data_IF_698993960792
#
_entry.id   IF_698993960792
#
_cell.length_a   1.000
_cell.length_b   1.000
_cell.length_c   1.000
_cell.angle_alpha   90.00
_cell.angle_beta   90.00
_cell.angle_gamma   90.00
#
_symmetry.space_group_name_H-M   'P 1'
#
loop_
_entity.id
_entity.type
_entity.pdbx_description
1 polymer ?
#
# COMPACT_ATOMS: atom_id res chain seq x y z
N UNK A 1 -6.94 14.73 -0.05
CA UNK A 1 -8.72 14.47 -0.45
C UNK A 1 -9.12 12.74 -0.82
N UNK A 2 -9.72 12.47 0.47
CA UNK A 2 -10.27 10.91 -0.50
C UNK A 2 -9.38 10.11 0.17
N UNK A 3 -9.53 9.59 1.68
CA UNK A 3 -8.80 8.16 1.91
C UNK A 3 -10.12 7.36 1.62
N UNK A 4 -9.53 6.17 0.60
CA UNK A 4 -10.24 4.95 -0.13
C UNK A 4 -11.03 4.93 1.03
N UNK A 5 -12.44 5.33 0.97
CA UNK A 5 -13.42 4.60 1.69
C UNK A 5 -14.31 3.31 0.67
N UNK A 6 -13.55 1.78 0.86
CA UNK A 6 -14.89 1.13 0.32
C UNK A 6 -15.96 1.39 1.09
N UNK A 7 -16.85 1.51 -0.06
CA UNK A 7 -18.13 1.58 0.30
C UNK A 7 -18.88 0.29 0.37
N UNK A 8 -19.20 0.13 1.73
CA UNK A 8 -19.92 -0.97 2.30
C UNK A 8 -21.42 -0.85 2.10
N UNK A 9 -22.12 -1.33 1.04
CA UNK A 9 -22.98 -0.77 0.71
C UNK A 9 -23.71 -2.22 0.70
N UNK A 10 -24.25 -2.89 1.94
CA UNK A 10 -25.21 -3.95 2.08
C UNK A 10 -25.13 -3.42 3.87
N UNK A 11 -26.09 -3.43 4.42
CA UNK A 11 -26.57 -3.59 5.85
C UNK A 11 -27.00 -5.26 5.82
N UNK A 12 -26.53 -5.94 6.52
CA UNK A 12 -26.81 -6.65 7.21
C UNK A 12 -26.14 -7.04 8.55
N UNK A 13 -26.99 -7.40 9.68
CA UNK A 13 -26.73 -8.22 10.94
C UNK A 13 -25.24 -7.88 11.16
N UNK A 14 -25.01 -7.49 12.54
CA UNK A 14 -23.79 -7.06 13.23
C UNK A 14 -23.14 -8.51 13.69
N UNK A 15 -22.32 -9.07 12.07
CA UNK A 15 -21.80 -10.37 12.36
C UNK A 15 -20.44 -10.10 12.85
N UNK A 16 -20.66 -11.02 14.10
CA UNK A 16 -18.93 -10.87 15.04
C UNK A 16 -17.98 -11.81 14.54
N UNK A 17 -16.94 -11.15 13.20
CA UNK A 17 -15.82 -11.83 13.25
C UNK A 17 -15.19 -12.55 14.46
N UNK A 18 -15.20 -13.98 14.51
CA UNK A 18 -14.19 -14.40 15.57
C UNK A 18 -13.20 -14.53 15.00
N UNK A 19 -12.55 -14.28 15.11
CA UNK A 19 -11.04 -14.70 14.61
C UNK A 19 -10.88 -16.06 15.83
N UNK A 20 -9.79 -17.01 15.14
CA UNK A 20 -9.59 -18.48 15.51
C UNK A 20 -8.34 -18.66 14.84
N UNK A 21 -7.44 -18.26 15.71
CA UNK A 21 -5.92 -18.08 15.32
C UNK A 21 -5.43 -19.60 15.71
N UNK A 22 -4.85 -21.01 14.61
CA UNK A 22 -4.53 -22.21 14.52
C UNK A 22 -3.21 -22.44 14.92
N UNK A 23 -2.79 -22.93 15.69
CA UNK A 23 -1.32 -23.28 15.73
C UNK A 23 -0.33 -23.07 14.63
N UNK A 24 -1.11 -24.37 13.22
CA UNK A 24 -0.49 -24.20 12.32
C UNK A 24 -0.82 -23.48 11.14
N UNK A 25 -1.48 -22.32 11.32
CA UNK A 25 -1.95 -21.24 10.38
C UNK A 25 -1.18 -20.16 11.02
N UNK A 26 -0.26 -19.22 9.65
CA UNK A 26 0.94 -18.29 10.23
C UNK A 26 -0.20 -17.23 10.49
N UNK A 27 0.14 -16.34 11.66
CA UNK A 27 -0.65 -15.39 12.33
C UNK A 27 -0.21 -13.94 11.53
N UNK A 28 0.83 -13.54 11.25
CA UNK A 28 1.26 -12.51 10.26
C UNK A 28 0.58 -12.36 9.00
N UNK A 29 -0.07 -13.27 7.97
CA UNK A 29 -0.91 -13.19 7.33
C UNK A 29 -2.48 -12.97 7.79
N UNK A 30 -3.16 -11.96 6.32
CA UNK A 30 -4.53 -11.95 7.01
C UNK A 30 -5.31 -11.84 5.62
N UNK A 31 -6.92 -11.61 5.81
CA UNK A 31 -7.61 -11.46 4.77
C UNK A 31 -7.66 -10.13 4.26
N UNK A 32 -7.29 -10.30 2.78
CA UNK A 32 -7.65 -9.03 2.18
C UNK A 32 -8.77 -9.20 0.81
N UNK A 33 -9.46 -7.71 0.73
CA UNK A 33 -10.43 -8.17 -0.48
C UNK A 33 -9.57 -7.82 -1.76
N UNK A 34 -9.63 -8.45 -3.08
CA UNK A 34 -9.06 -7.91 -4.43
C UNK A 34 -9.94 -8.36 -5.47
N UNK A 35 -10.53 -7.37 -6.00
CA UNK A 35 -11.29 -7.81 -6.97
C UNK A 35 -12.53 -8.38 -6.99
N UNK A 36 -13.21 -8.25 -5.41
CA UNK A 36 -14.49 -8.52 -5.44
C UNK A 36 -14.44 -10.09 -4.59
N UNK A 37 -13.44 -10.34 -4.43
CA UNK A 37 -12.73 -11.84 -3.59
C UNK A 37 -11.62 -11.63 -2.57
N UNK A 38 -11.91 -12.85 -1.31
CA UNK A 38 -10.79 -12.56 -0.19
C UNK A 38 -10.20 -13.89 -0.67
N UNK A 39 -8.75 -13.07 -0.71
CA UNK A 39 -7.18 -13.25 -0.53
C UNK A 39 -6.53 -13.37 1.01
N UNK A 40 -6.27 -15.09 1.64
CA UNK A 40 -5.43 -15.00 2.78
C UNK A 40 -3.94 -14.68 2.16
N UNK A 41 -3.21 -13.92 3.16
CA UNK A 41 -2.10 -14.14 2.83
C UNK A 41 -1.10 -12.62 2.95
N UNK A 42 -0.28 -12.25 1.93
CA UNK A 42 0.75 -11.23 2.30
C UNK A 42 0.41 -10.31 1.07
N UNK A 43 0.81 -9.18 0.77
CA UNK A 43 1.26 -8.54 -0.28
C UNK A 43 2.65 -8.01 0.30
N UNK A 44 3.17 -7.50 -1.21
CA UNK A 44 5.15 -7.42 -1.09
C UNK A 44 5.05 -5.77 -1.81
N UNK A 45 5.69 -5.21 -1.35
CA UNK A 45 6.39 -3.72 -2.17
C UNK A 45 7.95 -3.41 -2.30
N UNK A 46 7.86 -3.65 -3.45
CA UNK A 46 9.06 -3.72 -4.01
C UNK A 46 9.61 -2.63 -4.74
N UNK A 47 10.50 -2.07 -4.10
CA UNK A 47 11.54 -0.69 -4.81
C UNK A 47 12.62 -1.03 -5.58
N UNK A 48 12.35 -1.08 -7.04
CA UNK A 48 13.90 -0.71 -7.86
C UNK A 48 14.38 -0.05 -8.09
N UNK A 49 15.84 0.12 -8.58
CA UNK A 49 16.15 0.96 -9.70
C UNK A 49 15.72 1.05 -10.79
N UNK A 50 16.09 1.79 -12.11
CA UNK A 50 15.59 2.34 -13.32
C UNK A 50 15.84 1.13 -14.39
N UNK A 51 16.79 -0.05 -13.49
CA UNK A 51 17.48 -0.92 -14.25
C UNK A 51 16.73 -2.67 -13.91
N UNK A 52 15.10 -2.63 -13.11
CA UNK A 52 15.27 -3.67 -12.48
C UNK A 52 15.54 -4.04 -11.16
N UNK A 53 16.58 -3.58 -10.34
CA UNK A 53 17.73 -4.24 -9.69
C UNK A 53 16.79 -3.68 -8.14
N UNK A 54 16.80 -4.91 -7.49
CA UNK A 54 15.81 -4.39 -6.50
C UNK A 54 16.46 -3.74 -5.26
N UNK A 55 16.52 -2.85 -4.35
CA UNK A 55 17.09 -1.61 -3.87
C UNK A 55 16.11 -2.42 -2.48
N UNK A 56 14.69 -2.29 -2.28
CA UNK A 56 14.53 -2.51 -0.85
C UNK A 56 12.80 -3.79 -0.71
N UNK A 57 12.87 -4.10 -0.30
CA UNK A 57 11.50 -4.97 0.08
C UNK A 57 10.53 -5.28 1.30
N UNK A 58 9.48 -5.26 1.33
CA UNK A 58 8.56 -4.76 2.71
C UNK A 58 7.73 -6.00 2.46
N UNK A 59 7.20 -6.75 3.20
CA UNK A 59 5.89 -7.72 2.88
C UNK A 59 4.70 -7.53 3.93
N UNK A 60 3.92 -7.20 3.92
CA UNK A 60 3.12 -6.91 4.69
C UNK A 60 1.63 -7.95 4.43
N UNK A 61 1.09 -7.74 6.10
CA UNK A 61 -0.93 -8.55 5.28
C UNK A 61 -1.36 -8.29 4.82
N UNK A 62 -2.31 -8.92 3.82
CA UNK A 62 -2.98 -8.74 2.55
C UNK A 62 -4.40 -7.40 3.04
N UNK A 63 -4.52 -7.40 4.25
CA UNK A 63 -5.87 -6.15 4.52
C UNK A 63 -4.62 -5.20 4.42
N UNK A 64 -3.37 -5.05 4.96
CA UNK A 64 -2.74 -3.70 4.98
C UNK A 64 -3.13 -2.80 3.59
N UNK A 65 -3.53 -1.23 4.30
CA UNK A 65 -3.32 -0.36 2.93
C UNK A 65 -2.01 -0.42 2.29
N UNK A 66 -2.03 0.01 0.92
CA UNK A 66 -0.48 0.20 -0.03
C UNK A 66 -0.17 1.45 0.62
N UNK A 67 -0.96 2.50 0.79
CA UNK A 67 -1.00 4.01 0.80
C UNK A 67 -0.12 4.35 2.23
N UNK A 68 0.36 3.26 3.16
CA UNK A 68 1.11 3.45 4.42
C UNK A 68 2.20 3.04 4.20
N UNK A 69 2.78 2.22 3.53
CA UNK A 69 4.12 1.82 3.18
C UNK A 69 4.48 2.11 2.48
N UNK A 70 5.08 3.33 2.04
CA UNK A 70 5.35 4.26 1.02
C UNK A 70 6.75 4.70 1.45
N UNK A 71 6.85 5.10 3.11
CA UNK A 71 7.43 5.61 3.76
C UNK A 71 8.78 4.54 4.08
N UNK A 72 8.09 3.39 4.58
CA UNK A 72 8.91 2.36 5.21
C UNK A 72 9.72 1.97 3.81
N UNK A 73 9.32 1.64 2.94
CA UNK A 73 9.75 1.05 1.58
C UNK A 73 11.18 1.99 1.30
N UNK A 74 10.67 3.47 1.64
CA UNK A 74 11.90 4.30 1.04
C UNK A 74 13.04 4.54 1.80
N UNK A 75 12.78 4.31 3.37
CA UNK A 75 13.58 4.54 4.40
C UNK A 75 14.69 3.20 3.86
N UNK A 76 14.07 2.38 3.21
CA UNK A 76 15.51 1.20 3.57
C UNK A 76 16.27 1.54 2.02
N UNK A 77 15.86 2.25 1.17
CA UNK A 77 16.35 2.57 0.09
C UNK A 77 17.51 3.50 0.49
N UNK A 78 18.75 3.23 -0.22
CA UNK A 78 19.69 4.52 0.23
C UNK A 78 19.77 5.71 -0.83
N UNK A 79 18.72 6.01 -1.19
CA UNK A 79 18.55 7.24 -1.88
C UNK A 79 19.39 8.43 -2.09
N UNK A 80 19.54 9.19 -3.20
CA UNK A 80 20.48 10.63 -3.14
C UNK A 80 18.73 11.71 -2.93
N UNK A 81 19.36 12.75 -2.38
CA UNK A 81 18.23 14.08 -2.43
C UNK A 81 18.49 14.25 -4.31
N UNK A 82 16.89 14.52 -4.42
CA UNK A 82 16.30 14.72 -5.40
C UNK A 82 15.93 13.84 -6.48
N UNK A 83 16.23 12.29 -5.91
CA UNK A 83 16.02 11.33 -6.59
C UNK A 83 14.54 11.13 -7.19
N UNK A 84 13.85 11.10 -8.01
CA UNK A 84 12.77 10.79 -8.91
C UNK A 84 12.08 9.44 -8.16
N UNK A 85 11.13 9.53 -7.40
CA UNK A 85 10.33 8.49 -7.03
C UNK A 85 9.08 7.65 -8.34
N UNK A 86 8.56 6.87 -8.89
CA UNK A 86 7.62 6.42 -9.38
C UNK A 86 6.86 5.55 -8.56
N UNK A 87 5.71 5.73 -8.33
CA UNK A 87 4.79 4.91 -8.06
C UNK A 87 3.61 4.52 -8.68
N UNK A 88 2.04 3.82 -8.50
CA UNK A 88 0.88 3.83 -8.54
C UNK A 88 -0.05 5.13 -8.25
N UNK A 89 -0.81 5.29 -8.91
CA UNK A 89 -1.79 6.29 -7.91
C UNK A 89 -2.94 5.60 -6.94
N UNK A 90 -2.59 4.67 -6.44
CA UNK A 90 -2.58 4.14 -5.04
C UNK A 90 -1.81 4.59 -3.90
N UNK A 91 -0.83 5.13 -4.32
CA UNK A 91 0.32 5.69 -3.30
C UNK A 91 0.26 7.27 -3.26
N UNK A 92 -1.15 7.79 -4.37
CA UNK A 92 -1.24 9.47 -4.11
C UNK A 92 -2.06 10.34 -3.06
N UNK A 93 -1.25 9.89 -1.79
CA UNK A 93 -2.35 10.96 -0.36
C UNK A 93 -0.87 12.17 -0.55
N UNK A 94 -1.77 12.44 0.73
CA UNK A 94 -1.24 13.96 1.25
C UNK A 94 -0.29 13.54 2.11
N UNK A 95 -0.02 12.73 3.00
CA UNK A 95 0.74 12.02 3.69
C UNK A 95 2.17 11.64 3.04
N UNK A 96 1.78 10.54 2.03
CA UNK A 96 2.78 10.32 0.96
C UNK A 96 3.39 11.38 0.01
N UNK A 97 3.06 12.60 0.21
CA UNK A 97 3.25 13.55 -0.22
C UNK A 97 4.38 14.76 0.50
N UNK A 98 3.82 14.79 1.99
CA UNK A 98 4.84 15.30 2.89
C UNK A 98 5.84 14.03 3.38
N UNK A 99 5.54 12.74 2.90
CA UNK A 99 7.03 12.09 3.11
C UNK A 99 7.98 12.21 2.06
N UNK A 100 7.73 12.20 0.84
CA UNK A 100 8.92 12.52 -0.47
C UNK A 100 9.38 13.82 -0.03
N UNK A 101 8.86 15.51 0.26
CA UNK A 101 8.92 16.22 0.62
C UNK A 101 10.26 15.67 1.92
N UNK A 102 9.96 15.56 2.58
CA UNK A 102 10.35 15.34 4.17
C UNK A 102 12.24 14.52 3.75
N UNK A 103 11.18 13.92 2.87
CA UNK A 103 13.26 12.90 2.73
C UNK A 103 14.00 13.51 0.82
N UNK A 104 13.78 15.20 0.90
CA UNK A 104 13.74 15.76 -0.20
C UNK A 104 14.32 14.52 -1.50
N UNK A 105 13.40 13.65 -1.75
CA UNK A 105 12.36 13.47 -3.04
C UNK A 105 11.85 14.01 -4.19
N UNK A 106 11.82 13.69 -5.21
CA UNK A 106 11.07 14.05 -6.38
C UNK A 106 10.19 13.32 -6.80
N UNK A 107 8.66 13.54 -6.16
CA UNK A 107 7.15 13.02 -6.86
C UNK A 107 7.27 12.60 -8.10
N UNK A 108 7.10 11.63 -8.23
CA UNK A 108 6.57 10.99 -10.24
C UNK A 108 5.32 10.01 -9.78
N UNK A 109 4.69 9.87 -8.70
CA UNK A 109 3.79 9.66 -8.36
C UNK A 109 2.50 9.72 -9.02
N UNK A 110 1.94 8.30 -9.85
CA UNK A 110 0.79 8.75 -10.95
C UNK A 110 -0.52 8.94 -10.23
N UNK A 111 -0.81 10.65 -11.24
CA UNK A 111 -2.08 11.22 -9.94
C UNK A 111 -3.24 10.63 -11.39
N UNK A 112 -4.12 10.20 -10.23
CA UNK A 112 -5.67 10.20 -11.06
C UNK A 112 -5.99 11.63 -11.46
N UNK A 113 -6.05 11.38 -13.08
CA UNK A 113 -7.38 12.43 -13.24
C UNK A 113 -8.31 11.85 -13.14
N UNK A 114 -9.16 13.14 -13.15
CA UNK A 114 -10.95 12.50 -13.17
C UNK A 114 -11.25 12.88 -14.17
N UNK A 115 -11.29 12.00 -15.18
CA UNK A 115 -11.89 12.39 -16.81
C UNK A 115 -12.83 10.87 -16.97
N UNK A 116 -14.31 11.32 -16.40
CA UNK A 116 -15.35 11.04 -17.54
C UNK A 116 -16.73 10.62 -16.81
N UNK A 117 -17.78 10.76 -17.38
CA UNK A 117 -19.07 11.22 -16.32
C UNK A 117 -19.50 10.64 -16.21
#
# INVERSE_FOLDING_TARGET
MEDRHEKDEGASEEAMFKEIVMPNVDGEAWWGKKMGKLHFGYKRHTATDENGLVLAEETTAANKSDIKHLETSLEKTNLLQGTPVYADNGYDSVENRETLVRMKLRSRIMHKEYQWP
#
